data_IF_539560511605
#
_entry.id   IF_539560511605
#
_cell.length_a   1.000
_cell.length_b   1.000
_cell.length_c   1.000
_cell.angle_alpha   90.00
_cell.angle_beta   90.00
_cell.angle_gamma   90.00
#
_symmetry.space_group_name_H-M   'P 1'
#
loop_
_entity.id
_entity.type
_entity.pdbx_description
1 polymer ?
#
# COMPACT_ATOMS: atom_id res chain seq x y z
N UNK A 1 20.81 -18.21 0.98
CA UNK A 1 19.98 -16.98 0.66
C UNK A 1 20.45 -16.03 -0.67
N UNK A 2 19.36 -16.06 -1.45
CA UNK A 2 19.27 -15.49 -2.88
C UNK A 2 20.19 -13.81 -2.39
N UNK A 3 21.14 -14.03 -2.96
CA UNK A 3 21.75 -12.35 -2.64
C UNK A 3 21.00 -11.74 -4.09
N UNK A 4 20.14 -10.99 -3.38
CA UNK A 4 19.00 -9.78 -4.30
C UNK A 4 20.68 -8.74 -4.46
N UNK A 5 21.31 -9.02 -5.52
CA UNK A 5 22.42 -8.20 -6.21
C UNK A 5 22.30 -6.70 -6.73
N UNK A 6 21.07 -6.42 -6.66
CA UNK A 6 20.33 -5.42 -6.42
C UNK A 6 19.27 -4.83 -5.80
N UNK A 7 19.09 -3.44 -5.29
CA UNK A 7 17.92 -3.17 -4.37
C UNK A 7 17.45 -2.06 -5.55
N UNK A 8 16.30 -2.49 -6.09
CA UNK A 8 15.35 -1.22 -7.03
C UNK A 8 14.22 -0.35 -5.78
N UNK A 9 14.05 0.65 -5.79
CA UNK A 9 13.19 1.43 -5.62
C UNK A 9 12.22 2.32 -6.35
N UNK A 10 11.23 2.69 -6.41
CA UNK A 10 10.66 3.54 -7.47
C UNK A 10 9.87 4.28 -6.72
N UNK A 11 9.30 5.14 -6.92
CA UNK A 11 7.69 5.93 -6.77
C UNK A 11 7.33 7.00 -7.67
N UNK A 12 6.18 6.90 -7.70
CA UNK A 12 5.56 8.03 -8.68
C UNK A 12 5.18 9.62 -7.70
N UNK A 13 4.83 10.32 -8.38
CA UNK A 13 4.94 11.83 -8.07
C UNK A 13 2.94 11.53 -7.06
N UNK A 14 2.51 10.86 -7.53
CA UNK A 14 0.98 11.02 -6.67
C UNK A 14 0.86 9.10 -6.84
N UNK A 15 -0.36 9.10 -5.79
CA UNK A 15 -0.89 7.57 -5.47
C UNK A 15 -2.04 7.32 -6.80
N UNK A 16 -2.60 8.06 -6.77
CA UNK A 16 -3.84 8.69 -7.84
C UNK A 16 -4.04 9.40 -8.74
N UNK A 17 -4.55 9.05 -10.02
CA UNK A 17 -4.40 10.12 -10.88
C UNK A 17 -6.14 9.94 -11.76
N UNK A 18 -6.41 10.71 -12.83
CA UNK A 18 -7.19 11.06 -13.66
C UNK A 18 -6.83 10.71 -14.49
N UNK A 19 -7.68 9.77 -15.78
CA UNK A 19 -7.39 10.17 -17.14
C UNK A 19 -7.00 11.25 -18.05
N UNK A 20 -6.44 11.18 -18.90
CA UNK A 20 -5.48 12.29 -19.43
C UNK A 20 -4.58 13.00 -18.73
N UNK A 21 -4.06 12.45 -17.49
CA UNK A 21 -2.77 13.00 -16.75
C UNK A 21 -1.58 13.01 -16.83
N UNK A 22 -0.83 13.55 -16.54
CA UNK A 22 0.95 12.48 -16.41
C UNK A 22 1.05 11.88 -15.47
N UNK A 23 1.66 10.65 -15.57
CA UNK A 23 2.38 10.07 -14.43
C UNK A 23 4.02 10.67 -14.53
N UNK A 24 4.56 10.82 -13.59
CA UNK A 24 6.04 11.01 -13.67
C UNK A 24 6.32 10.03 -12.01
N UNK A 25 7.43 9.84 -12.72
CA UNK A 25 8.17 8.47 -11.60
C UNK A 25 9.51 8.61 -12.05
N UNK A 26 10.21 7.76 -10.96
CA UNK A 26 11.60 7.57 -10.87
C UNK A 26 12.04 6.43 -10.15
N UNK A 27 12.79 6.01 -10.82
CA UNK A 27 13.45 4.49 -10.24
C UNK A 27 15.24 4.75 -10.13
N UNK A 28 15.29 4.22 -8.75
CA UNK A 28 16.84 4.12 -8.26
C UNK A 28 17.06 2.56 -8.33
N UNK A 29 18.02 1.82 -8.59
CA UNK A 29 18.77 0.57 -8.77
C UNK A 29 20.32 0.80 -8.00
N UNK A 30 20.43 0.67 -6.68
CA UNK A 30 21.19 0.37 -5.76
C UNK A 30 21.68 -0.86 -5.62
N UNK A 31 22.90 -1.10 -5.70
CA UNK A 31 23.54 -2.28 -4.97
C UNK A 31 24.22 -1.98 -3.46
N UNK A 32 24.79 -3.29 -3.20
CA UNK A 32 25.54 -3.22 -1.82
C UNK A 32 26.62 -2.37 -1.97
N UNK A 33 27.45 -2.07 -2.86
CA UNK A 33 28.40 -1.12 -3.05
C UNK A 33 27.47 0.69 -2.26
N UNK A 34 26.38 0.75 -3.03
CA UNK A 34 25.86 1.89 -2.62
C UNK A 34 25.43 2.32 -1.46
N UNK A 35 25.23 0.94 -0.39
CA UNK A 35 24.32 1.09 0.59
C UNK A 35 25.38 0.68 2.28
N UNK A 36 26.23 0.71 1.51
CA UNK A 36 27.27 -0.18 2.61
C UNK A 36 28.25 0.99 2.69
N UNK A 37 29.47 1.18 3.95
CA UNK A 37 29.70 2.49 3.47
C UNK A 37 31.42 1.51 3.82
N UNK A 38 32.09 1.57 2.80
CA UNK A 38 33.79 1.10 2.58
C UNK A 38 34.55 1.83 3.01
N UNK A 39 35.37 1.73 3.60
CA UNK A 39 36.89 2.45 3.78
C UNK A 39 37.73 1.70 2.83
N UNK A 40 37.30 0.86 1.81
CA UNK A 40 38.38 0.04 1.04
C UNK A 40 37.46 -0.15 -0.40
N UNK A 41 38.60 -0.37 -1.45
CA UNK A 41 37.87 -0.44 -2.75
C UNK A 41 37.32 -1.89 -2.47
N UNK A 42 35.52 -2.27 -2.50
CA UNK A 42 35.13 -3.35 -2.92
C UNK A 42 35.00 -4.47 -3.57
N UNK A 43 36.09 -5.17 -3.47
CA UNK A 43 36.64 -6.65 -4.37
C UNK A 43 35.17 -7.24 -4.59
N UNK A 44 34.85 -7.70 -5.74
CA UNK A 44 33.72 -8.73 -5.78
C UNK A 44 34.14 -10.21 -5.45
N UNK A 45 33.60 -11.03 -4.81
CA UNK A 45 34.14 -12.35 -5.13
C UNK A 45 34.36 -13.19 -6.17
N UNK A 46 35.10 -14.08 -6.14
CA UNK A 46 35.63 -14.85 -6.99
C UNK A 46 34.53 -15.81 -7.67
N UNK A 47 34.35 -16.14 -6.50
CA UNK A 47 32.88 -17.62 -6.70
C UNK A 47 31.92 -17.18 -6.20
N UNK A 48 30.88 -17.30 -6.86
CA UNK A 48 29.20 -17.31 -6.66
C UNK A 48 28.87 -19.12 -6.29
N UNK A 49 28.10 -19.09 -5.37
CA UNK A 49 27.09 -20.65 -4.61
C UNK A 49 26.38 -20.74 -5.61
N UNK A 50 26.21 -22.24 -6.05
CA UNK A 50 25.57 -22.73 -7.06
C UNK A 50 25.12 -23.73 -6.47
N UNK A 51 23.65 -23.99 -6.80
CA UNK A 51 22.79 -25.36 -5.82
C UNK A 51 21.82 -24.72 -5.08
N UNK A 52 20.74 -25.55 -5.52
CA UNK A 52 19.45 -25.14 -5.00
C UNK A 52 19.76 -26.10 -3.49
N UNK A 53 18.62 -25.99 -2.79
CA UNK A 53 18.17 -26.28 -1.03
C UNK A 53 18.37 -27.69 -0.97
N UNK A 54 18.13 -28.39 -2.09
CA UNK A 54 17.91 -30.18 -1.66
C UNK A 54 19.50 -30.72 -2.64
N UNK A 55 20.37 -30.00 -2.89
CA UNK A 55 21.88 -29.74 -3.68
C UNK A 55 22.43 -29.58 -2.55
N UNK A 56 24.01 -30.33 -3.03
CA UNK A 56 25.34 -29.79 -2.15
C UNK A 56 25.72 -28.71 -2.70
N UNK A 57 26.04 -27.37 -2.06
CA UNK A 57 25.91 -26.38 -2.56
C UNK A 57 27.78 -26.22 -3.49
N UNK A 58 28.04 -26.03 -4.45
CA UNK A 58 29.03 -25.32 -5.02
C UNK A 58 29.54 -24.71 -5.33
N UNK A 59 30.77 -24.23 -5.50
CA UNK A 59 31.55 -23.14 -5.46
C UNK A 59 31.51 -22.89 -7.45
N UNK A 60 31.10 -21.87 -8.41
CA UNK A 60 31.37 -22.17 -9.50
C UNK A 60 32.25 -20.83 -9.23
N UNK A 61 33.16 -20.46 -10.13
CA UNK A 61 34.10 -19.43 -10.53
C UNK A 61 32.86 -18.71 -11.47
N UNK A 62 33.40 -17.00 -10.94
CA UNK A 62 32.50 -15.85 -12.08
C UNK A 62 33.27 -15.74 -12.79
N UNK A 63 32.83 -15.70 -14.00
CA UNK A 63 33.61 -15.36 -15.54
C UNK A 63 34.08 -13.68 -15.18
N UNK A 64 35.18 -13.39 -15.39
CA UNK A 64 35.97 -12.08 -15.17
C UNK A 64 35.27 -11.47 -16.30
N UNK A 65 34.85 -11.25 -17.05
CA UNK A 65 33.74 -10.69 -17.92
C UNK A 65 32.26 -9.75 -17.08
N UNK A 66 31.75 -11.15 -16.13
CA UNK A 66 30.58 -11.08 -15.55
C UNK A 66 30.46 -10.08 -14.41
N UNK A 67 32.18 -10.39 -13.99
CA UNK A 67 32.56 -9.71 -12.80
C UNK A 67 32.93 -8.12 -13.12
N UNK A 68 33.46 -7.86 -14.09
CA UNK A 68 33.59 -6.81 -14.53
C UNK A 68 32.48 -5.79 -14.94
N UNK A 69 30.78 -6.87 -15.64
CA UNK A 69 29.32 -6.39 -15.39
C UNK A 69 28.64 -5.73 -14.46
N UNK A 70 29.17 -6.62 -13.25
CA UNK A 70 28.47 -6.65 -11.88
C UNK A 70 29.07 -5.21 -10.80
N UNK A 71 30.39 -4.72 -11.83
CA UNK A 71 31.10 -3.71 -11.22
C UNK A 71 30.64 -2.02 -11.73
N UNK A 72 30.23 -2.13 -13.00
CA UNK A 72 29.61 -1.34 -13.40
C UNK A 72 27.55 -0.64 -12.87
N UNK A 73 27.78 0.75 -13.16
CA UNK A 73 26.13 1.25 -12.44
C UNK A 73 25.22 0.07 -13.07
N UNK A 74 24.17 -0.46 -12.41
CA UNK A 74 22.95 -1.38 -12.83
C UNK A 74 22.73 -0.15 -14.16
N UNK A 75 22.04 -0.80 -14.99
CA UNK A 75 20.88 -0.38 -15.85
C UNK A 75 19.75 -0.75 -15.63
N UNK A 76 18.49 -0.06 -16.30
CA UNK A 76 17.56 -0.90 -16.76
C UNK A 76 17.19 -1.34 -17.64
N UNK A 77 16.89 -2.76 -17.64
CA UNK A 77 16.92 -3.64 -18.48
C UNK A 77 15.39 -2.99 -19.48
N UNK A 78 14.04 -3.10 -18.74
CA UNK A 78 13.07 -2.82 -19.04
C UNK A 78 12.40 -1.93 -18.25
N UNK A 79 11.57 -0.65 -18.30
CA UNK A 79 10.83 -0.28 -17.91
C UNK A 79 9.18 -0.15 -17.80
N UNK A 80 8.00 -0.89 -17.50
CA UNK A 80 6.86 -1.06 -18.45
C UNK A 80 5.79 -1.05 -17.73
N UNK A 81 4.93 0.20 -18.11
CA UNK A 81 3.11 0.44 -17.61
C UNK A 81 2.61 -0.17 -18.27
N UNK A 82 2.11 -0.99 -17.17
CA UNK A 82 0.65 -2.18 -17.23
C UNK A 82 -0.32 -1.25 -17.11
N UNK A 83 -1.74 -1.71 -17.70
CA UNK A 83 -2.67 -1.46 -17.55
C UNK A 83 -3.78 -2.11 -16.58
N UNK A 84 -5.09 -1.81 -16.56
CA UNK A 84 -5.96 -2.90 -15.49
C UNK A 84 -5.79 -4.21 -15.69
N UNK A 85 -5.62 -4.73 -17.21
CA UNK A 85 -5.63 -5.87 -17.50
C UNK A 85 -4.52 -6.49 -17.81
N UNK A 86 -3.23 -5.63 -17.24
CA UNK A 86 -2.07 -6.24 -17.63
C UNK A 86 -1.58 -6.24 -18.68
N UNK A 87 -2.15 -5.26 -19.85
CA UNK A 87 -1.52 -5.22 -21.23
C UNK A 87 -0.32 -3.85 -20.65
N UNK A 88 0.98 -4.44 -21.28
CA UNK A 88 1.89 -3.42 -21.60
C UNK A 88 0.83 -2.31 -22.66
N UNK A 89 1.22 -0.89 -21.87
CA UNK A 89 0.67 -0.03 -22.62
C UNK A 89 1.96 0.85 -22.89
N UNK A 90 3.01 0.93 -22.29
CA UNK A 90 4.01 1.78 -22.91
C UNK A 90 5.43 1.13 -22.22
N UNK A 91 6.67 1.18 -22.51
CA UNK A 91 8.57 0.49 -22.43
C UNK A 91 9.27 1.19 -22.58
N UNK A 92 10.19 1.26 -21.86
CA UNK A 92 11.59 1.87 -21.89
C UNK A 92 13.00 1.04 -22.16
N UNK A 93 13.08 0.87 -22.86
CA UNK A 93 14.37 -0.23 -23.01
C UNK A 93 15.63 -0.07 -22.87
N UNK A 94 17.04 -0.58 -21.98
CA UNK A 94 18.05 -0.18 -22.02
C UNK A 94 18.17 1.20 -21.07
N UNK A 95 17.42 1.98 -20.20
CA UNK A 95 17.28 2.77 -19.73
C UNK A 95 18.40 3.21 -18.95
N UNK A 96 19.23 4.22 -19.03
CA UNK A 96 20.50 4.31 -17.96
C UNK A 96 20.14 5.24 -16.80
N UNK A 97 20.96 4.91 -15.82
CA UNK A 97 20.44 5.60 -13.85
C UNK A 97 19.99 6.90 -13.92
N UNK A 98 20.51 7.84 -14.94
CA UNK A 98 20.38 9.37 -15.21
C UNK A 98 18.73 9.84 -15.56
N UNK A 99 18.44 8.75 -16.91
CA UNK A 99 16.91 8.96 -17.64
C UNK A 99 16.23 8.52 -16.55
N UNK A 100 16.56 7.22 -16.30
CA UNK A 100 15.41 6.44 -15.42
C UNK A 100 15.00 7.60 -13.83
N UNK A 101 15.79 8.91 -13.40
CA UNK A 101 15.41 9.70 -12.44
C UNK A 101 14.12 10.92 -12.88
N UNK A 102 13.68 10.86 -13.95
CA UNK A 102 12.80 11.68 -14.65
C UNK A 102 12.00 11.28 -15.97
N UNK A 103 10.94 10.00 -15.57
CA UNK A 103 10.43 9.86 -16.55
C UNK A 103 8.60 9.88 -16.54
N UNK A 104 8.29 10.19 -17.63
CA UNK A 104 6.91 10.41 -18.24
C UNK A 104 6.39 9.37 -18.70
N UNK A 105 4.93 9.12 -17.77
CA UNK A 105 4.10 8.83 -19.25
C UNK A 105 2.39 9.42 -19.20
N UNK A 106 2.24 9.59 -20.04
CA UNK A 106 0.55 10.42 -20.47
C UNK A 106 -0.56 9.58 -20.26
N UNK A 107 -1.29 9.45 -19.53
CA UNK A 107 -2.66 8.20 -19.28
C UNK A 107 -3.48 9.35 -20.76
N UNK A 108 -4.48 8.01 -21.76
CA UNK A 108 -5.02 8.70 -22.65
C UNK A 108 -6.16 8.84 -21.51
N UNK A 109 -7.13 9.67 -22.54
CA UNK A 109 -8.21 10.21 -21.94
C UNK A 109 -9.29 9.19 -21.46
N UNK A 110 -9.54 8.04 -22.03
CA UNK A 110 -9.90 7.33 -22.11
C UNK A 110 -9.81 6.02 -20.84
N UNK A 111 -8.46 6.69 -19.88
CA UNK A 111 -7.84 5.15 -19.56
C UNK A 111 -8.82 4.53 -19.03
N UNK A 112 -8.68 3.18 -18.72
CA UNK A 112 -9.26 2.30 -17.89
C UNK A 112 -8.81 2.74 -16.11
N UNK A 113 -10.11 2.85 -16.08
CA UNK A 113 -10.43 3.18 -14.41
C UNK A 113 -9.74 1.31 -13.60
N UNK A 114 -9.19 2.04 -12.46
CA UNK A 114 -8.20 0.49 -11.62
C UNK A 114 -6.82 0.79 -10.78
N UNK A 115 -6.68 -0.53 -10.82
CA UNK A 115 -5.16 -0.29 -10.33
C UNK A 115 -3.67 -0.59 -11.70
N UNK A 116 -3.11 0.39 -11.73
CA UNK A 116 -2.35 0.23 -13.07
C UNK A 116 -0.93 0.07 -12.23
N UNK A 117 0.03 -0.36 -12.90
CA UNK A 117 1.18 -0.98 -12.76
C UNK A 117 2.64 -0.15 -13.68
N UNK A 118 3.59 -0.18 -12.96
CA UNK A 118 4.98 0.24 -13.50
C UNK A 118 5.92 -0.94 -13.22
N UNK A 119 6.09 -1.73 -13.95
CA UNK A 119 6.51 -3.11 -13.67
C UNK A 119 8.76 -2.80 -14.24
N UNK A 120 9.72 -2.79 -13.26
CA UNK A 120 10.85 -2.70 -13.76
C UNK A 120 12.12 -3.62 -13.74
N UNK A 121 12.44 -4.06 -14.61
CA UNK A 121 13.44 -5.22 -14.82
C UNK A 121 14.67 -5.00 -14.45
N UNK A 122 15.96 -5.04 -13.73
CA UNK A 122 16.82 -4.78 -13.43
C UNK A 122 18.05 -6.02 -13.24
N UNK A 123 18.72 -6.95 -13.55
CA UNK A 123 19.61 -7.85 -13.81
C UNK A 123 18.64 -9.26 -13.17
N UNK A 124 17.74 -9.32 -14.21
CA UNK A 124 16.45 -10.50 -13.51
C UNK A 124 15.89 -10.03 -11.79
N UNK A 125 16.59 -9.02 -11.17
CA UNK A 125 14.97 -8.25 -10.42
C UNK A 125 13.77 -7.45 -11.21
N UNK A 126 13.04 -7.73 -10.29
CA UNK A 126 12.12 -7.24 -10.96
C UNK A 126 11.36 -6.25 -9.54
N UNK A 127 10.39 -5.30 -9.81
CA UNK A 127 10.18 -4.22 -8.90
C UNK A 127 8.91 -4.09 -9.38
N UNK A 128 7.59 -3.78 -8.82
CA UNK A 128 6.70 -3.26 -9.16
C UNK A 128 6.03 -1.60 -8.17
N UNK A 129 5.45 -1.23 -8.94
CA UNK A 129 4.62 0.19 -8.27
C UNK A 129 3.60 0.62 -8.92
N UNK A 130 2.52 0.56 -7.93
CA UNK A 130 1.23 0.40 -8.57
C UNK A 130 0.62 1.96 -7.84
N UNK A 131 0.06 2.10 -9.01
CA UNK A 131 -1.40 3.46 -8.89
C UNK A 131 -2.45 3.29 -9.54
N UNK A 132 -3.68 4.07 -8.86
CA UNK A 132 -4.42 4.00 -8.86
C UNK A 132 -5.02 4.77 -10.49
N UNK A 133 -5.96 5.00 -11.20
CA UNK A 133 -6.60 6.25 -11.86
C UNK A 133 -8.37 5.54 -12.13
N UNK A 134 -8.54 7.07 -11.46
CA UNK A 134 -10.25 6.42 -11.58
C UNK A 134 -10.55 8.34 -11.49
N UNK A 135 -11.80 8.56 -12.19
CA UNK A 135 -12.13 10.27 -12.51
C UNK A 135 -12.99 10.40 -10.57
N UNK A 136 -12.02 11.25 -10.29
CA UNK A 136 -12.28 12.23 -9.13
C UNK A 136 -11.95 13.63 -9.05
N UNK A 137 -12.78 14.12 -7.69
CA UNK A 137 -12.64 15.63 -7.55
C UNK A 137 -11.80 16.03 -6.55
N UNK A 138 -10.75 16.70 -6.80
CA UNK A 138 -10.13 17.13 -5.56
C UNK A 138 -10.59 16.82 -4.53
N UNK A 139 -11.01 16.39 -2.78
CA UNK A 139 -11.14 16.97 -2.03
C UNK A 139 -11.19 18.36 -1.26
N UNK A 140 -12.29 19.04 -0.79
CA UNK A 140 -11.86 20.23 -0.37
C UNK A 140 -11.28 20.17 1.58
N UNK A 141 -11.57 19.18 2.02
CA UNK A 141 -11.35 18.86 3.12
C UNK A 141 -10.87 17.20 3.52
N UNK A 142 -10.44 17.17 4.81
CA UNK A 142 -10.02 15.84 5.02
C UNK A 142 -10.92 15.67 6.01
N UNK A 143 -11.54 14.09 6.12
CA UNK A 143 -12.33 13.74 7.48
C UNK A 143 -10.98 13.02 8.16
N UNK A 144 -11.21 13.24 9.45
CA UNK A 144 -10.40 12.46 10.41
C UNK A 144 -11.69 11.66 11.28
N UNK A 145 -11.03 10.51 11.63
CA UNK A 145 -11.77 10.28 12.44
C UNK A 145 -10.58 8.96 13.38
N UNK A 146 -10.58 9.64 14.91
CA UNK A 146 -9.49 9.29 15.44
C UNK A 146 -10.29 7.70 16.78
N UNK A 147 -9.94 6.88 16.75
CA UNK A 147 -10.50 5.50 17.56
C UNK A 147 -9.12 5.02 18.49
N UNK A 148 -9.10 4.40 19.88
CA UNK A 148 -8.40 4.19 20.52
C UNK A 148 -7.23 3.18 20.02
N UNK A 149 -6.40 2.95 20.03
CA UNK A 149 -5.48 2.01 19.93
C UNK A 149 -6.03 0.45 19.87
N UNK A 150 -6.33 0.41 20.64
CA UNK A 150 -6.68 -1.18 21.26
C UNK A 150 -7.71 -0.65 22.33
N UNK A 151 -9.00 -1.55 21.69
CA UNK A 151 -10.41 -2.03 22.86
C UNK A 151 -10.18 -2.81 23.76
N UNK A 152 -10.70 -3.09 24.85
CA UNK A 152 -10.46 -4.39 26.09
C UNK A 152 -12.11 -4.52 25.77
N UNK A 153 -12.13 -6.15 25.80
CA UNK A 153 -13.46 -6.39 25.72
C UNK A 153 -14.51 -6.23 26.96
N UNK A 154 -13.55 -6.08 28.27
CA UNK A 154 -14.36 -5.16 29.34
C UNK A 154 -14.77 -4.04 29.75
N UNK A 155 -14.15 -3.21 28.30
CA UNK A 155 -14.86 -2.16 28.26
C UNK A 155 -16.09 -1.71 28.34
N UNK A 156 -16.79 -0.44 29.34
CA UNK A 156 -18.09 -0.98 28.68
C UNK A 156 -18.33 0.09 27.59
N UNK A 157 -17.73 1.07 27.28
CA UNK A 157 -17.64 2.36 26.21
C UNK A 157 -16.35 2.05 25.86
N UNK A 158 -16.50 2.80 24.36
CA UNK A 158 -15.57 3.35 23.74
C UNK A 158 -15.77 4.62 23.01
N UNK A 159 -14.99 5.46 23.29
CA UNK A 159 -14.96 6.75 22.63
C UNK A 159 -14.34 6.61 21.46
N UNK A 160 -14.57 7.78 20.12
CA UNK A 160 -14.02 8.12 19.37
C UNK A 160 -14.68 9.55 18.98
N UNK A 161 -13.57 10.02 17.61
CA UNK A 161 -13.64 11.27 18.09
C UNK A 161 -13.99 11.71 16.40
N UNK A 162 -14.96 12.37 15.70
CA UNK A 162 -14.68 12.93 14.41
C UNK A 162 -14.83 14.13 14.21
N UNK A 163 -13.87 14.75 13.19
CA UNK A 163 -14.06 16.04 12.20
C UNK A 163 -13.80 15.83 11.28
N UNK A 164 -13.81 17.19 10.73
CA UNK A 164 -13.32 17.49 9.33
C UNK A 164 -12.14 19.04 9.13
N UNK A 165 -11.35 18.58 8.88
CA UNK A 165 -10.62 19.92 8.68
C UNK A 165 -10.67 20.59 6.86
N UNK A 166 -10.78 21.88 6.29
CA UNK A 166 -10.47 21.89 5.12
C UNK A 166 -9.17 21.93 5.01
N UNK A 167 -8.77 21.87 3.47
CA UNK A 167 -6.99 21.72 3.23
C UNK A 167 -6.41 22.93 3.28
N UNK A 168 -7.40 24.16 3.67
CA UNK A 168 -6.26 25.43 4.10
C UNK A 168 -6.62 25.73 5.75
N UNK A 169 -7.08 24.44 6.84
CA UNK A 169 -7.01 24.74 8.05
C UNK A 169 -8.06 24.74 8.71
N UNK A 170 -8.95 25.76 8.43
CA UNK A 170 -10.36 25.68 9.44
C UNK A 170 -11.05 24.46 9.13
N UNK A 171 -11.78 24.12 10.34
CA UNK A 171 -12.46 23.23 10.66
C UNK A 171 -13.85 23.23 9.99
N UNK A 172 -14.34 21.99 9.13
CA UNK A 172 -15.74 22.15 8.67
C UNK A 172 -17.08 22.24 9.00
N UNK A 173 -17.72 22.87 9.03
CA UNK A 173 -19.36 23.55 9.47
C UNK A 173 -19.72 22.11 8.94
N UNK A 174 -20.95 21.16 9.13
CA UNK A 174 -21.65 19.78 8.37
C UNK A 174 -22.04 19.06 9.50
N UNK A 175 -22.80 18.26 8.52
CA UNK A 175 -22.80 16.85 9.58
C UNK A 175 -22.14 15.48 9.41
N UNK A 176 -22.02 14.86 10.20
CA UNK A 176 -21.21 13.27 9.81
C UNK A 176 -22.25 12.07 9.84
N UNK A 177 -22.24 11.12 9.28
CA UNK A 177 -22.38 9.66 9.04
C UNK A 177 -21.81 8.63 9.02
N UNK A 178 -21.54 7.90 10.45
CA UNK A 178 -20.32 7.08 10.29
C UNK A 178 -21.05 5.77 11.21
N UNK A 179 -20.72 4.96 10.05
CA UNK A 179 -20.56 2.96 10.64
C UNK A 179 -19.60 2.93 12.00
N UNK A 180 -19.57 2.23 12.80
CA UNK A 180 -18.40 1.49 13.72
C UNK A 180 -19.33 0.11 13.30
N UNK A 181 -18.06 -0.82 12.80
CA UNK A 181 -18.18 -2.17 12.94
C UNK A 181 -17.21 -2.80 13.51
N UNK A 182 -17.42 -4.13 13.74
CA UNK A 182 -16.42 -4.88 14.28
C UNK A 182 -16.57 -6.47 13.26
N UNK A 183 -15.81 -6.67 12.87
CA UNK A 183 -15.15 -7.42 11.67
C UNK A 183 -14.17 -7.81 11.62
N UNK A 184 -13.86 -8.80 10.48
CA UNK A 184 -12.49 -9.30 10.25
C UNK A 184 -12.05 -8.42 9.30
N UNK A 185 -10.73 -8.09 9.49
CA UNK A 185 -9.42 -6.94 8.62
C UNK A 185 -9.70 -7.27 7.32
N UNK A 186 -9.74 -7.55 6.86
CA UNK A 186 -9.64 -8.37 5.43
C UNK A 186 -11.25 -7.79 4.49
N UNK A 187 -12.38 -7.83 5.99
CA UNK A 187 -13.54 -7.08 5.28
C UNK A 187 -13.60 -6.11 5.29
N UNK A 188 -13.25 -5.70 7.13
CA UNK A 188 -13.27 -3.82 7.13
C UNK A 188 -12.06 -3.36 5.86
N UNK A 189 -11.18 -3.47 5.79
CA UNK A 189 -10.03 -3.31 4.47
C UNK A 189 -10.63 -2.66 3.05
N UNK A 190 -11.36 -4.24 2.83
CA UNK A 190 -12.38 -4.29 1.23
C UNK A 190 -13.21 -2.88 1.18
N UNK A 191 -14.02 -2.83 2.11
CA UNK A 191 -15.19 -1.65 2.27
C UNK A 191 -14.50 0.02 2.42
N UNK A 192 -13.41 0.09 2.96
CA UNK A 192 -13.09 0.91 3.01
C UNK A 192 -12.23 1.19 1.55
N UNK A 193 -11.66 0.42 0.91
CA UNK A 193 -11.08 0.47 -0.19
C UNK A 193 -12.44 1.07 -1.35
N UNK A 194 -13.36 0.31 -1.20
CA UNK A 194 -14.88 0.92 -1.68
C UNK A 194 -15.58 2.32 -1.63
N UNK A 195 -15.02 2.37 -0.44
CA UNK A 195 -15.87 3.71 -0.11
C UNK A 195 -17.42 3.43 0.09
N UNK A 196 -17.99 2.87 0.91
CA UNK A 196 -18.94 2.19 1.43
C UNK A 196 -19.82 1.35 2.73
N UNK A 197 -20.43 2.04 3.15
CA UNK A 197 -20.57 1.53 4.76
C UNK A 197 -21.59 -0.13 4.43
N UNK A 198 -21.37 -0.84 5.42
CA UNK A 198 -21.70 -1.94 5.11
C UNK A 198 -23.03 -1.98 4.89
N UNK A 199 -23.47 -2.63 4.49
CA UNK A 199 -25.62 -3.01 3.93
C UNK A 199 -26.24 -3.25 4.89
N UNK A 200 -27.37 -2.86 5.35
CA UNK A 200 -27.99 -3.54 6.89
C UNK A 200 -27.01 -3.51 8.20
N UNK A 201 -26.51 -2.21 8.02
CA UNK A 201 -25.08 -2.46 9.27
C UNK A 201 -24.74 -3.76 9.67
N UNK A 202 -24.45 -4.76 9.10
CA UNK A 202 -23.93 -5.79 9.03
C UNK A 202 -23.35 -6.22 8.21
N UNK A 203 -21.73 -6.98 9.17
CA UNK A 203 -20.71 -7.38 8.83
C UNK A 203 -20.84 -8.89 8.69
N UNK A 204 -20.45 -9.40 7.36
CA UNK A 204 -20.44 -11.01 7.36
C UNK A 204 -18.89 -11.48 7.13
N UNK A 205 -18.51 -12.06 8.62
CA UNK A 205 -16.95 -13.09 8.29
C UNK A 205 -17.40 -14.01 6.79
N UNK A 206 -16.12 -13.61 6.50
CA UNK A 206 -15.70 -14.76 5.04
C UNK A 206 -15.63 -16.10 5.64
N UNK A 207 -15.43 -17.06 6.64
CA UNK A 207 -15.40 -17.91 6.46
C UNK A 207 -16.26 -18.44 8.32
N UNK A 208 -17.00 -18.15 8.97
CA UNK A 208 -18.09 -18.03 9.67
C UNK A 208 -19.27 -17.18 9.29
N UNK A 209 -20.71 -17.72 8.99
CA UNK A 209 -21.62 -16.80 8.77
C UNK A 209 -22.11 -16.08 10.57
N UNK A 210 -21.02 -15.48 11.01
CA UNK A 210 -21.61 -15.05 12.09
C UNK A 210 -21.92 -13.67 11.70
N UNK A 211 -23.03 -13.24 11.80
CA UNK A 211 -23.31 -11.74 11.67
C UNK A 211 -23.23 -10.84 12.85
N UNK A 212 -22.10 -10.08 12.14
CA UNK A 212 -21.69 -8.88 13.24
C UNK A 212 -22.31 -7.74 13.45
N UNK A 213 -23.21 -6.98 13.83
CA UNK A 213 -23.88 -5.65 14.11
C UNK A 213 -22.76 -4.18 14.16
N UNK A 214 -23.18 -3.77 13.43
CA UNK A 214 -22.62 -1.85 12.77
C UNK A 214 -23.59 -1.11 13.79
N UNK A 215 -22.85 -0.43 14.55
CA UNK A 215 -23.42 0.68 14.72
C UNK A 215 -23.56 1.89 13.84
N UNK A 216 -24.61 2.74 13.53
CA UNK A 216 -24.28 3.60 12.83
C UNK A 216 -25.25 5.13 13.59
N UNK A 217 -23.55 5.97 13.15
CA UNK A 217 -23.70 7.22 14.59
C UNK A 217 -24.36 8.55 13.50
N UNK A 218 -24.83 9.50 13.70
CA UNK A 218 -24.36 10.51 12.84
C UNK A 218 -24.77 11.98 13.94
N UNK A 219 -23.83 12.92 13.12
CA UNK A 219 -24.23 14.07 14.25
C UNK A 219 -23.60 15.23 13.49
N UNK A 220 -23.60 16.52 14.44
CA UNK A 220 -23.21 17.64 13.86
C UNK A 220 -21.66 17.99 14.22
N UNK A 221 -20.36 18.81 12.95
CA UNK A 221 -19.59 19.04 12.89
C UNK A 221 -19.52 20.99 13.29
N UNK A 222 -19.61 21.28 14.42
CA UNK A 222 -19.60 22.66 14.41
C UNK A 222 -18.41 23.63 13.86
N UNK A 223 -17.91 23.16 13.42
CA UNK A 223 -16.26 23.77 12.99
C UNK A 223 -15.37 24.82 14.02
N UNK A 224 -15.33 23.94 15.16
CA UNK A 224 -14.40 24.44 16.36
C UNK A 224 -13.80 23.37 16.55
N UNK A 225 -14.34 22.26 17.05
CA UNK A 225 -13.70 20.86 17.72
C UNK A 225 -13.85 19.56 16.96
N UNK A 226 -13.33 18.30 17.84
CA UNK A 226 -13.85 17.20 17.23
C UNK A 226 -14.78 17.50 18.21
N UNK A 227 -16.00 16.02 17.12
CA UNK A 227 -17.13 16.05 17.73
C UNK A 227 -16.89 14.37 18.40
N UNK A 228 -16.82 14.36 19.87
CA UNK A 228 -17.03 13.16 20.71
C UNK A 228 -18.38 12.52 20.86
N UNK A 229 -18.35 11.12 20.11
CA UNK A 229 -19.03 10.13 20.30
C UNK A 229 -18.42 8.74 21.34
N UNK A 230 -19.50 8.41 21.97
CA UNK A 230 -19.36 7.02 23.40
C UNK A 230 -20.34 6.37 22.50
N UNK A 231 -19.76 4.94 22.17
CA UNK A 231 -20.78 3.83 22.26
C UNK A 231 -20.05 2.31 23.26
N UNK A 232 -21.55 2.01 23.56
CA UNK A 232 -21.12 0.95 24.16
C UNK A 232 -20.18 -0.53 23.62
N UNK A 233 -19.65 -1.11 24.21
CA UNK A 233 -19.09 -2.24 23.52
C UNK A 233 -19.70 -2.90 22.96
N UNK A 234 -20.55 -3.38 23.97
CA UNK A 234 -21.98 -4.61 24.20
C UNK A 234 -22.92 -4.12 22.84
N UNK A 235 -22.68 -3.39 22.30
CA UNK A 235 -23.64 -2.92 21.26
C UNK A 235 -23.28 -3.23 19.58
N UNK A 236 -21.86 -3.14 19.80
CA UNK A 236 -20.76 -3.59 18.76
C UNK A 236 -20.60 -5.36 18.65
N UNK A 237 -20.79 -5.91 20.62
CA UNK A 237 -20.44 -7.25 20.36
C UNK A 237 -21.12 -8.41 20.01
N UNK A 238 -22.75 -7.84 20.29
CA UNK A 238 -23.72 -8.64 20.34
C UNK A 238 -23.77 -10.00 19.29
N UNK A 239 -23.27 -10.76 20.05
CA UNK A 239 -23.73 -12.13 19.72
C UNK A 239 -22.23 -13.25 20.48
N UNK A 240 -22.37 -12.50 21.39
CA UNK A 240 -22.15 -14.19 22.85
C UNK A 240 -22.75 -13.87 24.09
N UNK A 241 -23.59 -14.73 24.35
CA UNK A 241 -23.52 -15.54 25.38
C UNK A 241 -22.38 -15.69 25.79
N UNK A 242 -21.57 -14.78 26.60
CA UNK A 242 -20.39 -14.87 27.39
C UNK A 242 -21.14 -16.02 28.63
N UNK A 243 -21.42 -16.98 28.04
CA UNK A 243 -21.64 -18.74 29.22
C UNK A 243 -20.81 -18.64 30.06
N UNK A 244 -20.56 -18.10 31.26
CA UNK A 244 -20.31 -18.93 32.45
C UNK A 244 -19.64 -19.79 31.89
N UNK A 245 -18.11 -19.93 32.26
CA UNK A 245 -17.24 -20.44 32.34
C UNK A 245 -16.68 -20.65 33.85
N UNK A 246 -17.83 -20.97 35.06
CA UNK A 246 -18.32 -21.14 36.29
C UNK A 246 -18.96 -22.52 36.37
N UNK A 247 -18.49 -23.09 36.26
CA UNK A 247 -18.78 -24.75 37.61
C UNK A 247 -17.73 -26.00 36.85
N UNK A 248 -16.95 -26.07 37.96
CA UNK A 248 -16.18 -27.77 37.87
C UNK A 248 -14.73 -27.53 37.26
#
# INVERSE_FOLDING_TARGET
MVQRFAVIMGETDKPLYRPGEEVRFRFIALTSRHILPHSEPPTWPIYEVVGEFSEMRRLKRIEPTERRRRMQAPHFDSIEVKDPLNNIVHQWKNVQPPDALHLVYKLIRDAKEGEWKIEVCVRHQKEVVSFNVRHYILPRFRAHVELPEAIEPTESDVRFSVCAVYTNGPFVRGTFDAQICICDESVLERQQAEGRMFLKNKCIANYNPVVRICLRTNGILDGTNYANIIVAVLQLAHDKKFNEANDL
#
